data_IF_860750371733
#
_entry.id   IF_860750371733
#
_cell.length_a   1.000
_cell.length_b   1.000
_cell.length_c   1.000
_cell.angle_alpha   90.00
_cell.angle_beta   90.00
_cell.angle_gamma   90.00
#
_symmetry.space_group_name_H-M   'P 1'
#
loop_
_entity.id
_entity.type
_entity.pdbx_description
1 polymer ?
#
# COMPACT_ATOMS: atom_id res chain seq x y z
N UNK A 1 -17.57 -12.57 -6.65
CA UNK A 1 -18.56 -13.16 -7.83
C UNK A 1 -19.60 -12.16 -8.07
N UNK A 2 -20.27 -12.34 -6.79
CA UNK A 2 -21.70 -11.57 -6.84
C UNK A 2 -21.81 -10.51 -7.69
N UNK A 3 -20.80 -9.59 -6.64
CA UNK A 3 -20.69 -7.84 -7.59
C UNK A 3 -20.53 -7.64 -8.76
N UNK A 4 -19.61 -8.51 -9.27
CA UNK A 4 -18.82 -8.62 -10.67
C UNK A 4 -19.98 -8.91 -11.82
N UNK A 5 -20.91 -9.91 -11.55
CA UNK A 5 -22.46 -10.32 -12.74
C UNK A 5 -23.39 -9.21 -12.10
N UNK A 6 -23.70 -8.92 -11.18
CA UNK A 6 -24.72 -7.64 -11.07
C UNK A 6 -24.33 -6.83 -11.69
N UNK A 7 -23.04 -6.38 -11.39
CA UNK A 7 -22.39 -4.92 -12.50
C UNK A 7 -22.29 -5.39 -14.10
N UNK A 8 -22.78 -6.27 -14.66
CA UNK A 8 -22.06 -7.12 -16.08
C UNK A 8 -21.37 -7.09 -16.13
N UNK A 9 -20.05 -7.55 -15.31
CA UNK A 9 -18.36 -7.38 -15.26
C UNK A 9 -17.84 -8.40 -15.50
N UNK A 10 -19.12 -9.65 -15.58
CA UNK A 10 -18.64 -11.05 -15.89
C UNK A 10 -18.18 -11.49 -17.43
N UNK A 11 -17.15 -10.80 -17.68
CA UNK A 11 -16.33 -11.41 -18.60
C UNK A 11 -15.51 -12.41 -18.80
N UNK A 12 -15.24 -13.18 -19.87
CA UNK A 12 -14.04 -14.12 -19.75
C UNK A 12 -12.75 -13.20 -19.65
N UNK A 13 -12.48 -12.12 -19.65
CA UNK A 13 -11.41 -11.66 -20.01
C UNK A 13 -11.11 -11.31 -18.53
N UNK A 14 -12.33 -11.18 -17.72
CA UNK A 14 -11.41 -10.77 -16.24
C UNK A 14 -10.74 -11.15 -15.44
N UNK A 15 -11.01 -12.95 -15.35
CA UNK A 15 -10.18 -13.32 -14.25
C UNK A 15 -8.56 -13.64 -14.86
N UNK A 16 -8.65 -13.86 -15.96
CA UNK A 16 -7.32 -13.75 -17.56
C UNK A 16 -6.67 -12.85 -16.49
N UNK A 17 -6.79 -11.43 -16.73
CA UNK A 17 -5.98 -10.41 -16.79
C UNK A 17 -5.55 -9.91 -15.30
N UNK A 18 -6.66 -10.69 -14.00
CA UNK A 18 -5.84 -10.29 -12.90
C UNK A 18 -4.77 -11.57 -12.79
N UNK A 19 -5.09 -12.51 -13.28
CA UNK A 19 -3.80 -13.59 -12.83
C UNK A 19 -2.51 -13.38 -13.63
N UNK A 20 -2.26 -12.59 -15.07
CA UNK A 20 -1.48 -11.74 -15.54
C UNK A 20 -0.64 -10.72 -14.83
N UNK A 21 -1.63 -9.99 -13.81
CA UNK A 21 -1.51 -9.05 -13.46
C UNK A 21 -0.69 -9.40 -11.87
N UNK A 22 -1.05 -10.50 -11.22
CA UNK A 22 -0.40 -11.09 -10.45
C UNK A 22 1.00 -12.07 -10.66
N UNK A 23 0.81 -12.85 -12.10
CA UNK A 23 2.05 -13.06 -12.25
C UNK A 23 3.34 -12.10 -12.60
N UNK A 24 2.96 -11.33 -12.95
CA UNK A 24 3.47 -9.63 -13.36
C UNK A 24 4.34 -9.54 -12.19
N UNK A 25 3.66 -9.24 -10.87
CA UNK A 25 4.25 -8.59 -9.70
C UNK A 25 5.30 -10.36 -9.02
N UNK A 26 4.20 -11.56 -9.43
CA UNK A 26 5.68 -12.51 -8.71
C UNK A 26 7.25 -12.61 -9.65
N UNK A 27 6.80 -11.75 -10.73
CA UNK A 27 8.17 -11.68 -11.25
C UNK A 27 8.89 -10.45 -10.99
N UNK A 28 8.01 -9.97 -10.88
CA UNK A 28 8.53 -8.22 -10.18
C UNK A 28 9.59 -8.52 -8.44
N UNK A 29 9.06 -9.20 -7.79
CA UNK A 29 9.05 -9.34 -6.51
C UNK A 29 10.08 -10.41 -6.67
N UNK A 30 10.36 -12.03 -7.29
CA UNK A 30 11.16 -12.84 -7.34
C UNK A 30 12.53 -12.28 -7.94
N UNK A 31 12.48 -11.05 -8.90
CA UNK A 31 13.30 -11.12 -9.42
C UNK A 31 15.02 -10.22 -8.77
N UNK A 32 15.86 -11.10 -9.10
CA UNK A 32 17.38 -10.64 -9.24
C UNK A 32 17.82 -9.62 -10.30
N UNK A 33 17.43 -9.10 -10.98
CA UNK A 33 17.73 -8.59 -11.90
C UNK A 33 17.15 -7.77 -12.76
N UNK A 34 17.27 -6.40 -13.39
CA UNK A 34 17.24 -4.90 -14.02
C UNK A 34 15.91 -5.43 -15.18
N UNK A 35 16.04 -6.09 -15.88
CA UNK A 35 14.91 -6.78 -17.24
C UNK A 35 14.07 -7.55 -16.43
N UNK A 36 14.23 -8.37 -15.88
CA UNK A 36 13.39 -9.52 -15.51
C UNK A 36 12.06 -8.56 -14.15
N UNK A 37 12.72 -7.90 -13.73
CA UNK A 37 11.57 -6.79 -12.81
C UNK A 37 11.14 -5.97 -13.29
N UNK A 38 11.45 -5.45 -14.62
CA UNK A 38 11.24 -4.17 -15.21
C UNK A 38 9.83 -4.74 -16.48
N UNK A 39 10.17 -5.96 -16.59
CA UNK A 39 9.28 -6.82 -17.28
C UNK A 39 7.95 -7.37 -16.85
N UNK A 40 8.08 -8.01 -15.27
CA UNK A 40 7.07 -7.71 -14.52
C UNK A 40 6.23 -6.66 -14.00
N UNK A 41 6.83 -5.49 -13.85
CA UNK A 41 6.20 -4.42 -13.74
C UNK A 41 5.72 -4.31 -14.42
N UNK A 42 5.75 -3.99 -16.05
CA UNK A 42 4.85 -3.66 -16.92
C UNK A 42 3.83 -4.81 -17.18
N UNK A 43 4.03 -6.22 -17.73
CA UNK A 43 2.92 -6.85 -17.28
C UNK A 43 1.74 -6.64 -16.11
N UNK A 44 2.60 -6.58 -14.73
CA UNK A 44 1.48 -6.15 -14.07
C UNK A 44 0.74 -4.67 -14.29
N UNK A 45 1.40 -4.21 -14.82
CA UNK A 45 0.77 -2.08 -15.05
C UNK A 45 -0.42 -2.28 -16.02
N UNK A 46 -0.27 -2.97 -17.07
CA UNK A 46 -1.00 -3.22 -18.36
C UNK A 46 -2.02 -3.80 -18.15
N UNK A 47 -2.08 -4.93 -17.26
CA UNK A 47 -2.95 -5.84 -16.82
C UNK A 47 -4.09 -4.73 -15.62
N UNK A 48 -3.40 -3.54 -14.87
CA UNK A 48 -3.90 -2.82 -14.27
C UNK A 48 -4.91 -1.96 -14.73
N UNK A 49 -4.20 -1.33 -15.88
CA UNK A 49 -4.92 -0.13 -16.68
C UNK A 49 -5.89 -0.54 -17.68
N UNK A 50 -6.11 -1.66 -17.72
CA UNK A 50 -7.36 -2.83 -17.91
C UNK A 50 -8.57 -3.28 -17.35
N UNK A 51 -7.85 -3.20 -16.33
CA UNK A 51 -9.08 -3.53 -15.00
C UNK A 51 -9.37 -2.07 -14.38
N UNK A 52 -8.49 -1.26 -14.80
CA UNK A 52 -9.06 0.09 -14.29
C UNK A 52 -10.82 0.41 -15.29
N UNK A 53 -10.19 0.35 -16.53
CA UNK A 53 -11.40 0.63 -17.83
C UNK A 53 -12.38 -0.42 -17.62
N UNK A 54 -12.28 -1.78 -16.98
CA UNK A 54 -13.45 -3.01 -17.49
C UNK A 54 -14.41 -2.47 -18.09
N UNK A 55 -14.99 -1.33 -17.16
CA UNK A 55 -16.83 -1.28 -17.51
C UNK A 55 -16.55 0.43 -18.37
N UNK A 56 -16.58 -0.59 -19.66
CA UNK A 56 -16.49 0.63 -21.19
C UNK A 56 -17.19 1.29 -21.13
N UNK A 57 -18.68 0.84 -20.47
CA UNK A 57 -20.04 1.71 -20.90
C UNK A 57 -20.31 3.04 -19.62
N UNK A 58 -18.90 2.75 -18.62
CA UNK A 58 -18.84 4.30 -17.63
C UNK A 58 -17.99 4.86 -18.34
N UNK A 59 -18.18 6.20 -18.04
CA UNK A 59 -17.55 7.14 -18.25
C UNK A 59 -16.21 7.56 -17.79
N UNK A 60 -16.67 7.32 -16.22
CA UNK A 60 -15.75 7.71 -14.95
C UNK A 60 -14.48 6.41 -15.07
N UNK A 61 -15.03 4.86 -15.25
CA UNK A 61 -14.24 3.72 -15.57
C UNK A 61 -13.09 3.66 -16.76
N UNK A 62 -13.86 4.62 -17.49
CA UNK A 62 -12.72 4.44 -19.08
C UNK A 62 -11.67 5.87 -18.50
N UNK A 63 -11.95 6.84 -18.36
CA UNK A 63 -11.53 7.87 -18.09
C UNK A 63 -10.42 7.61 -16.86
N UNK A 64 -10.58 6.95 -15.83
CA UNK A 64 -9.70 6.56 -14.64
C UNK A 64 -8.22 5.38 -15.71
N UNK A 65 -9.10 4.37 -16.19
CA UNK A 65 -8.06 3.69 -16.85
C UNK A 65 -6.63 4.59 -17.85
N UNK A 66 -7.77 5.92 -18.57
CA UNK A 66 -6.73 6.56 -19.61
C UNK A 66 -6.06 7.23 -18.59
N UNK A 67 -6.06 7.96 -17.73
CA UNK A 67 -5.42 8.96 -16.60
C UNK A 67 -4.70 7.89 -15.75
N UNK A 68 -4.74 6.64 -15.17
CA UNK A 68 -3.62 5.92 -15.03
C UNK A 68 -2.58 4.97 -15.92
N UNK A 69 -3.12 4.80 -17.35
CA UNK A 69 -2.21 4.35 -17.87
C UNK A 69 -1.01 5.72 -18.46
N UNK A 70 -1.69 6.48 -18.80
CA UNK A 70 -0.77 7.82 -19.55
C UNK A 70 0.12 8.44 -17.85
N UNK A 71 -0.53 8.67 -17.04
CA UNK A 71 0.40 8.89 -15.68
C UNK A 71 1.68 7.76 -15.36
N UNK A 72 1.51 6.59 -15.86
CA UNK A 72 1.82 5.10 -15.40
C UNK A 72 3.49 5.41 -16.50
N UNK A 73 2.82 5.27 -17.72
CA UNK A 73 3.77 5.12 -18.64
C UNK A 73 4.48 6.09 -18.80
N UNK A 74 4.09 7.50 -18.27
CA UNK A 74 5.54 8.08 -18.23
C UNK A 74 6.51 7.87 -16.82
N UNK A 75 6.07 7.62 -16.07
CA UNK A 75 6.43 6.74 -14.69
C UNK A 75 7.85 5.67 -14.67
N UNK A 76 6.78 4.86 -15.71
CA UNK A 76 8.00 3.57 -16.06
C UNK A 76 9.10 4.14 -17.02
N UNK A 77 8.52 5.19 -18.01
CA UNK A 77 9.87 5.61 -19.26
C UNK A 77 10.88 5.79 -18.40
N UNK A 78 10.68 6.64 -17.16
CA UNK A 78 11.87 7.54 -16.45
C UNK A 78 12.57 5.85 -15.50
N UNK A 79 11.64 4.91 -15.20
CA UNK A 79 12.58 3.89 -14.47
C UNK A 79 13.03 3.14 -15.14
N UNK A 80 12.74 2.88 -16.51
CA UNK A 80 13.50 2.12 -17.81
C UNK A 80 15.04 2.77 -17.50
N UNK A 81 14.73 4.54 -18.27
CA UNK A 81 15.87 5.06 -18.38
C UNK A 81 16.81 5.38 -17.33
N UNK A 82 16.37 5.28 -15.71
CA UNK A 82 16.89 4.75 -14.75
C UNK A 82 17.72 3.45 -14.68
N UNK A 83 17.25 2.26 -15.43
CA UNK A 83 17.73 0.73 -15.07
C UNK A 83 18.81 0.80 -16.50
N UNK A 84 18.72 1.81 -17.07
CA UNK A 84 19.41 1.98 -18.79
C UNK A 84 20.71 2.37 -17.88
N UNK A 85 20.80 3.68 -17.46
CA UNK A 85 21.37 4.51 -16.81
C UNK A 85 22.40 3.71 -15.80
N UNK A 86 22.02 2.87 -14.81
CA UNK A 86 22.80 2.17 -13.76
C UNK A 86 23.29 0.80 -14.42
N UNK A 87 22.72 -0.02 -15.74
CA UNK A 87 23.44 -0.94 -16.44
C UNK A 87 24.71 0.17 -16.89
N UNK A 88 24.62 1.18 -17.63
CA UNK A 88 25.63 2.02 -17.77
C UNK A 88 26.67 2.79 -17.34
N UNK A 89 26.60 2.61 -15.96
CA UNK A 89 27.56 2.92 -14.89
C UNK A 89 27.99 1.91 -13.92
N UNK A 90 27.79 0.87 -14.56
CA UNK A 90 27.58 -0.43 -13.41
C UNK A 90 28.03 -1.98 -14.46
N UNK A 91 27.31 -1.63 -15.62
CA UNK A 91 27.82 -2.93 -16.64
C UNK A 91 27.46 -4.14 -16.58
N UNK A 92 26.14 -4.45 -15.33
CA UNK A 92 25.54 -5.29 -14.98
C UNK A 92 24.30 -5.24 -14.57
N UNK A 93 23.04 -6.12 -15.11
CA UNK A 93 21.84 -6.26 -14.98
C UNK A 93 21.40 -7.03 -13.63
N UNK A 94 22.54 -7.41 -12.79
CA UNK A 94 22.43 -8.36 -11.50
C UNK A 94 22.39 -7.10 -10.44
N UNK A 95 21.37 -7.64 -9.59
CA UNK A 95 21.45 -6.65 -8.45
C UNK A 95 22.56 -6.77 -7.75
N UNK A 96 23.15 -8.23 -7.23
CA UNK A 96 24.47 -8.56 -6.74
C UNK A 96 25.51 -7.84 -6.62
N UNK A 97 25.66 -7.97 -7.96
CA UNK A 97 27.21 -7.60 -9.20
C UNK A 97 26.60 -5.65 -9.00
N UNK A 98 25.59 -4.91 -9.30
CA UNK A 98 25.39 -3.75 -9.09
C UNK A 98 25.92 -3.13 -7.97
N UNK A 99 25.47 -3.97 -6.63
CA UNK A 99 25.64 -3.70 -5.17
C UNK A 99 27.23 -3.87 -5.08
N UNK A 100 28.03 -4.50 -5.51
CA UNK A 100 29.40 -4.26 -5.36
C UNK A 100 30.03 -3.51 -6.48
N UNK A 101 29.54 -2.93 -7.02
CA UNK A 101 29.86 -1.39 -7.89
C UNK A 101 29.60 -0.56 -7.62
N UNK A 102 28.53 -0.24 -7.48
CA UNK A 102 27.87 0.81 -6.43
C UNK A 102 28.70 1.56 -5.46
N UNK A 103 29.54 2.74 -5.37
CA UNK A 103 30.17 3.69 -4.66
C UNK A 103 29.65 4.69 -4.84
N UNK A 104 29.92 5.86 -3.46
CA UNK A 104 29.29 6.97 -3.45
C UNK A 104 29.95 7.90 -4.53
N UNK A 105 31.33 7.69 -5.03
CA UNK A 105 31.77 8.71 -5.89
C UNK A 105 30.87 8.36 -7.39
N UNK A 106 30.59 7.48 -7.67
CA UNK A 106 29.77 8.01 -8.53
C UNK A 106 28.28 8.28 -8.87
N UNK A 107 28.28 9.55 -9.13
CA UNK A 107 27.46 10.76 -9.35
C UNK A 107 26.69 10.18 -10.55
N UNK A 108 26.88 9.53 -11.17
CA UNK A 108 25.60 8.95 -12.30
C UNK A 108 24.78 7.87 -11.94
N UNK A 109 25.55 6.96 -11.18
CA UNK A 109 24.41 6.02 -10.71
C UNK A 109 23.34 6.47 -9.76
N UNK A 110 24.06 7.21 -8.59
CA UNK A 110 23.17 8.46 -7.76
C UNK A 110 21.73 8.96 -8.52
N UNK A 111 22.35 9.31 -9.88
CA UNK A 111 20.73 9.69 -10.40
C UNK A 111 20.27 8.67 -11.01
N UNK A 112 20.68 7.36 -11.39
CA UNK A 112 20.10 6.39 -12.18
C UNK A 112 19.08 6.00 -11.02
N UNK A 113 19.40 5.70 -9.92
CA UNK A 113 18.84 5.68 -8.50
C UNK A 113 17.66 6.78 -8.12
N UNK A 114 17.88 7.68 -8.46
CA UNK A 114 16.69 8.75 -8.39
C UNK A 114 15.39 8.45 -9.57
N UNK A 115 15.76 8.18 -10.89
CA UNK A 115 14.96 8.04 -11.70
C UNK A 115 14.25 6.46 -11.31
N UNK A 116 14.87 5.53 -10.78
CA UNK A 116 14.53 4.18 -10.51
C UNK A 116 13.14 4.34 -9.26
N UNK A 117 13.52 5.17 -8.09
CA UNK A 117 13.02 5.68 -6.86
C UNK A 117 11.57 6.54 -7.45
N UNK A 118 11.88 7.33 -8.56
CA UNK A 118 10.48 8.15 -9.03
C UNK A 118 9.23 6.67 -9.79
N UNK A 119 9.67 5.87 -10.69
CA UNK A 119 8.85 4.73 -10.68
C UNK A 119 8.59 3.35 -9.41
N UNK A 120 9.48 3.35 -8.87
CA UNK A 120 8.88 2.95 -7.47
C UNK A 120 7.90 3.59 -6.44
N UNK A 121 8.06 4.88 -6.08
CA UNK A 121 7.28 5.51 -5.61
C UNK A 121 5.69 6.38 -6.40
N UNK A 122 5.65 5.67 -7.49
CA UNK A 122 4.37 6.04 -8.38
C UNK A 122 3.93 5.04 -8.10
N UNK A 123 3.99 3.58 -7.85
CA UNK A 123 3.66 2.23 -7.85
C UNK A 123 2.60 1.65 -6.60
N UNK A 124 4.04 3.01 -5.60
CA UNK A 124 3.59 2.68 -3.95
C UNK A 124 2.08 4.12 -3.60
N UNK A 125 1.94 4.75 -4.89
CA UNK A 125 1.58 6.15 -4.50
C UNK A 125 1.89 6.94 -3.43
N UNK A 126 2.99 7.07 -3.53
CA UNK A 126 3.63 7.71 -2.78
C UNK A 126 3.97 9.30 -3.61
N UNK A 127 4.27 9.88 -2.64
CA UNK A 127 3.89 12.02 -2.90
C UNK A 127 5.65 12.22 -3.57
N UNK A 128 5.88 12.96 -4.46
CA UNK A 128 4.67 13.46 -5.64
C UNK A 128 3.91 12.43 -6.71
N UNK A 129 3.83 11.70 -6.76
CA UNK A 129 3.97 10.57 -7.42
C UNK A 129 2.37 9.97 -7.31
N UNK A 130 2.17 10.82 -6.61
CA UNK A 130 0.64 9.83 -5.85
C UNK A 130 -0.51 10.21 -7.14
N UNK A 131 -0.93 11.11 -7.85
CA UNK A 131 -1.55 12.40 -8.33
C UNK A 131 -2.36 11.16 -9.27
N UNK A 132 -2.47 9.78 -9.78
CA UNK A 132 -3.40 9.13 -10.54
C UNK A 132 -4.27 8.13 -9.50
N UNK A 133 -4.17 7.77 -7.86
CA UNK A 133 -4.02 7.13 -7.16
C UNK A 133 -5.88 7.70 -6.92
N UNK A 134 -6.32 9.08 -6.51
CA UNK A 134 -7.49 9.33 -6.12
C UNK A 134 -8.69 9.23 -7.31
N UNK A 135 -8.04 9.53 -8.47
CA UNK A 135 -9.02 9.40 -9.09
C UNK A 135 -9.28 8.24 -10.07
N UNK A 136 -8.44 6.97 -10.00
CA UNK A 136 -8.47 5.57 -10.46
C UNK A 136 -9.33 5.35 -9.36
N UNK A 137 -8.98 5.30 -7.89
CA UNK A 137 -10.00 4.43 -7.05
C UNK A 137 -11.49 5.03 -7.16
N UNK A 138 -11.61 6.41 -7.34
CA UNK A 138 -12.98 6.56 -7.23
C UNK A 138 -13.30 6.17 -8.85
N UNK A 139 -12.99 6.22 -9.78
CA UNK A 139 -13.82 6.15 -11.02
C UNK A 139 -13.96 4.44 -11.28
N UNK A 140 -12.56 3.34 -10.87
CA UNK A 140 -12.56 2.23 -11.33
C UNK A 140 -13.81 1.47 -10.65
N UNK A 141 -14.73 0.91 -10.87
CA UNK A 141 -15.47 -0.56 -10.13
C UNK A 141 -15.16 -0.82 -9.21
N UNK A 142 -15.71 -0.97 -7.82
CA UNK A 142 -15.05 -0.75 -6.38
C UNK A 142 -14.39 -2.59 -6.30
N UNK A 143 -14.70 -3.81 -6.74
CA UNK A 143 -14.06 -4.30 -7.04
C UNK A 143 -12.54 -4.45 -7.68
N UNK A 144 -12.11 -3.57 -8.04
CA UNK A 144 -10.91 -3.24 -8.40
C UNK A 144 -10.28 -2.41 -7.64
N UNK A 145 -10.98 -1.38 -7.32
CA UNK A 145 -10.22 -0.07 -6.37
C UNK A 145 -10.16 -1.13 -5.64
N UNK A 146 -10.89 -2.43 -4.62
CA UNK A 146 -9.94 -2.91 -3.65
C UNK A 146 -8.96 -4.10 -3.82
N UNK A 147 -9.04 -4.38 -5.00
CA UNK A 147 -7.74 -5.04 -5.28
C UNK A 147 -6.32 -4.06 -5.70
N UNK A 148 -6.85 -3.16 -6.33
CA UNK A 148 -5.48 -1.63 -6.03
C UNK A 148 -5.05 -1.33 -4.82
N UNK A 149 -6.07 -1.39 -4.24
CA UNK A 149 -5.27 -1.03 -2.46
C UNK A 149 -4.49 -1.84 -1.77
N UNK A 150 -4.39 -3.14 -2.12
CA UNK A 150 -3.96 -4.12 -1.28
C UNK A 150 -2.66 -4.39 -2.24
N UNK A 151 -2.91 -5.43 -3.30
CA UNK A 151 -2.06 -6.19 -3.96
C UNK A 151 -1.12 -5.55 -4.33
N UNK A 152 -1.01 -4.40 -5.48
CA UNK A 152 -0.05 -3.88 -6.05
C UNK A 152 0.87 -3.34 -5.24
N UNK A 153 0.30 -2.38 -3.99
CA UNK A 153 1.00 -2.02 -2.92
C UNK A 153 1.65 -2.91 -2.31
N UNK A 154 1.72 -4.20 -1.97
CA UNK A 154 2.47 -4.88 -1.10
C UNK A 154 3.68 -5.01 -2.09
N UNK A 155 3.47 -6.08 -2.94
CA UNK A 155 4.08 -5.88 -4.12
C UNK A 155 5.16 -4.90 -4.29
N UNK A 156 4.61 -3.61 -4.47
CA UNK A 156 5.33 -2.54 -4.84
C UNK A 156 6.31 -2.05 -3.61
N UNK A 157 5.35 -2.14 -2.54
CA UNK A 157 6.69 -2.16 -1.36
C UNK A 157 7.75 -2.89 -0.97
N UNK A 158 7.43 -4.22 -0.90
CA UNK A 158 8.43 -5.52 -1.13
C UNK A 158 9.45 -5.19 -2.52
N UNK A 159 9.32 -4.90 -3.10
CA UNK A 159 10.48 -4.72 -4.59
C UNK A 159 11.05 -3.34 -3.89
N UNK A 160 10.40 -2.22 -3.11
CA UNK A 160 10.86 -1.15 -2.83
C UNK A 160 12.01 -1.73 -1.87
N UNK A 161 11.47 -2.45 -1.09
CA UNK A 161 12.77 -2.55 0.49
C UNK A 161 14.03 -3.59 -0.45
N UNK A 162 13.37 -3.93 -1.18
CA UNK A 162 14.38 -5.43 -1.87
C UNK A 162 15.49 -4.37 -2.75
N UNK A 163 14.79 -2.88 -3.33
CA UNK A 163 16.28 -2.03 -4.01
C UNK A 163 17.18 -1.55 -3.19
N UNK A 164 16.56 -1.05 -1.72
CA UNK A 164 16.98 -0.63 -1.11
C UNK A 164 18.13 -1.57 0.04
N UNK A 165 17.63 -2.62 -0.10
CA UNK A 165 18.42 -3.57 0.94
C UNK A 165 19.77 -4.51 0.06
N UNK A 166 19.77 -4.46 -1.34
CA UNK A 166 20.45 -5.31 -2.11
C UNK A 166 21.18 -4.05 -3.03
N UNK A 167 20.32 -3.62 -4.57
CA UNK A 167 21.44 -2.40 -5.04
C UNK A 167 22.10 -1.91 -4.83
N UNK A 168 20.99 -0.90 -3.88
CA UNK A 168 21.54 0.54 -2.86
C UNK A 168 22.28 0.81 -1.78
N UNK A 169 22.37 -0.72 -1.17
CA UNK A 169 22.65 -0.90 0.19
C UNK A 169 24.14 -0.15 0.62
N UNK A 170 24.94 0.12 -0.95
CA UNK A 170 25.97 1.00 -0.30
C UNK A 170 25.95 2.22 -0.43
N UNK A 171 25.03 3.05 -0.78
CA UNK A 171 24.54 4.31 -1.27
C UNK A 171 23.35 5.02 -0.45
N UNK A 172 23.32 4.44 1.24
CA UNK A 172 22.18 4.38 2.04
C UNK A 172 22.06 6.07 1.89
N UNK A 173 22.92 6.86 2.60
CA UNK A 173 22.47 8.32 2.65
C UNK A 173 22.08 8.82 1.33
N UNK A 174 22.32 8.75 0.07
CA UNK A 174 21.80 9.16 -0.94
C UNK A 174 20.13 8.82 -1.08
N UNK A 175 19.48 7.61 -0.61
CA UNK A 175 18.45 7.62 -1.03
C UNK A 175 17.65 7.52 0.11
N UNK A 176 18.15 7.70 1.56
CA UNK A 176 17.55 7.80 2.92
C UNK A 176 16.81 9.15 2.91
N UNK A 177 17.67 10.39 2.85
CA UNK A 177 16.95 11.81 2.61
C UNK A 177 15.82 11.61 1.58
N UNK A 178 16.21 11.26 0.49
CA UNK A 178 14.67 11.36 -0.65
C UNK A 178 13.47 10.72 -0.06
N UNK A 179 13.79 9.48 0.46
CA UNK A 179 12.83 8.26 1.23
C UNK A 179 12.27 9.10 2.86
N UNK A 180 12.84 9.88 3.50
CA UNK A 180 12.47 10.36 4.43
C UNK A 180 11.76 11.46 4.02
N UNK A 181 11.96 12.41 2.78
CA UNK A 181 11.28 13.37 2.30
C UNK A 181 9.55 12.60 1.27
N UNK A 182 9.82 11.81 0.85
CA UNK A 182 8.65 11.00 0.52
C UNK A 182 7.82 10.26 1.44
N UNK A 183 8.17 10.05 2.36
CA UNK A 183 7.39 9.44 3.58
C UNK A 183 6.57 11.05 4.27
N UNK A 184 7.44 11.94 5.00
CA UNK A 184 6.63 12.99 5.10
C UNK A 184 5.99 13.89 4.29
N UNK A 185 6.43 13.67 3.13
CA UNK A 185 5.19 14.59 2.28
C UNK A 185 3.66 13.61 1.97
N UNK A 186 4.14 12.31 1.78
CA UNK A 186 2.74 11.17 1.60
C UNK A 186 2.09 11.30 2.64
N UNK A 187 2.62 11.29 4.13
CA UNK A 187 1.85 11.60 5.47
C UNK A 187 1.32 12.79 5.58
N UNK A 188 1.67 14.07 5.12
CA UNK A 188 1.16 15.28 5.49
C UNK A 188 -0.22 15.15 4.69
N UNK A 189 0.46 14.97 3.03
CA UNK A 189 -0.71 15.01 1.87
C UNK A 189 -1.94 14.22 2.05
N UNK A 190 -1.76 12.83 2.52
CA UNK A 190 -2.72 11.97 2.82
C UNK A 190 -3.64 12.44 3.91
N UNK A 191 -2.99 12.75 5.43
CA UNK A 191 -3.68 13.30 6.10
C UNK A 191 -4.61 14.70 5.64
N UNK A 192 -4.20 15.86 4.81
CA UNK A 192 -5.09 16.88 4.89
C UNK A 192 -6.11 16.78 3.80
N UNK A 193 -5.68 15.86 2.59
CA UNK A 193 -6.22 15.73 1.59
C UNK A 193 -7.78 14.86 1.65
N UNK A 194 -7.01 13.52 2.02
CA UNK A 194 -8.40 13.07 3.15
C UNK A 194 -10.07 13.94 4.01
N UNK A 195 -9.27 14.54 4.86
CA UNK A 195 -10.36 15.85 5.75
C UNK A 195 -11.26 15.95 4.73
N UNK A 196 -11.22 16.60 3.55
CA UNK A 196 -12.00 17.36 2.29
C UNK A 196 -12.95 16.21 1.62
N UNK A 197 -12.63 14.90 1.65
CA UNK A 197 -13.55 14.24 0.72
C UNK A 197 -14.72 13.67 0.90
N UNK A 198 -15.80 14.06 0.02
CA UNK A 198 -17.15 13.07 0.26
C UNK A 198 -17.47 11.98 -0.39
N UNK A 199 -16.35 11.22 -1.37
CA UNK A 199 -17.22 9.76 -1.62
C UNK A 199 -15.41 9.19 -0.86
N UNK A 200 -15.86 8.00 -0.35
CA UNK A 200 -15.19 7.49 0.62
C UNK A 200 -14.30 6.23 0.00
N UNK A 201 -14.74 5.73 -1.25
CA UNK A 201 -13.11 5.43 -2.40
C UNK A 201 -11.96 6.12 -2.03
N UNK A 202 -12.68 7.73 -2.45
CA UNK A 202 -11.19 8.98 -2.49
C UNK A 202 -10.69 9.27 -1.73
N UNK A 203 -11.67 9.07 -0.13
CA UNK A 203 -11.09 9.14 0.95
C UNK A 203 -10.02 7.94 1.64
N UNK A 204 -9.92 6.63 1.26
CA UNK A 204 -9.47 5.80 1.04
C UNK A 204 -7.91 5.77 0.43
N UNK A 205 -8.27 6.31 -0.54
CA UNK A 205 -6.73 6.43 -1.78
C UNK A 205 -6.24 7.57 -1.00
N UNK A 206 -6.83 8.85 -0.31
CA UNK A 206 -5.74 9.65 0.16
C UNK A 206 -4.95 8.96 1.71
N UNK A 207 -6.09 8.26 2.32
CA UNK A 207 -6.11 7.33 3.35
C UNK A 207 -4.73 6.10 3.16
N UNK A 208 -4.72 5.67 2.10
CA UNK A 208 -3.84 4.78 1.60
C UNK A 208 -2.23 5.68 1.18
N UNK A 209 -2.45 7.09 0.43
CA UNK A 209 -1.18 7.79 0.60
C UNK A 209 -0.58 7.57 1.64
N UNK A 210 -1.14 8.00 3.07
CA UNK A 210 -0.46 8.22 4.13
C UNK A 210 -0.07 7.35 4.99
N UNK A 211 -1.11 6.07 4.74
CA UNK A 211 -0.54 4.86 4.80
C UNK A 211 1.20 4.17 4.49
N UNK A 212 0.98 4.93 3.19
CA UNK A 212 2.41 4.13 2.94
C UNK A 212 3.19 5.46 3.28
N UNK A 213 3.10 6.08 3.51
CA UNK A 213 4.24 7.28 4.01
C UNK A 213 4.57 6.74 5.28
N UNK A 214 3.79 6.07 6.24
CA UNK A 214 4.25 5.63 7.40
C UNK A 214 4.91 4.47 7.38
N UNK A 215 4.88 3.53 6.21
CA UNK A 215 5.40 2.26 5.86
C UNK A 215 6.99 2.60 5.41
N UNK A 216 6.89 3.70 4.45
CA UNK A 216 8.19 4.40 3.84
C UNK A 216 9.13 5.16 5.19
N UNK A 217 8.70 5.59 6.04
CA UNK A 217 9.68 6.07 7.53
C UNK A 217 10.21 4.72 8.26
N UNK A 218 9.60 3.67 8.28
CA UNK A 218 10.04 2.12 8.59
C UNK A 218 10.98 2.05 7.84
N UNK A 219 11.11 1.96 6.14
CA UNK A 219 12.14 1.49 4.94
C UNK A 219 13.02 3.09 5.29
N UNK A 220 12.86 4.14 5.59
CA UNK A 220 13.97 5.25 5.98
C UNK A 220 14.69 4.93 6.76
N UNK A 221 14.53 4.05 7.95
CA UNK A 221 15.54 3.87 8.56
C UNK A 221 17.05 3.27 8.22
N UNK A 222 16.92 2.74 6.99
CA UNK A 222 18.12 2.09 6.39
C UNK A 222 17.90 0.50 7.38
N UNK A 223 17.74 0.48 8.55
CA UNK A 223 17.88 -0.84 9.38
C UNK A 223 16.77 -1.98 8.98
N UNK A 224 17.46 -3.11 9.25
CA UNK A 224 16.38 -4.45 9.08
C UNK A 224 14.78 -4.44 10.14
N UNK A 225 15.47 -3.59 11.41
CA UNK A 225 13.77 -3.58 12.45
C UNK A 225 12.78 -2.35 11.97
N UNK A 226 13.90 -1.27 10.80
CA UNK A 226 12.61 -0.87 9.77
C UNK A 226 11.84 -1.31 9.14
N UNK A 227 12.94 -2.43 8.16
CA UNK A 227 12.38 -3.15 7.24
C UNK A 227 11.00 -3.98 7.31
N UNK A 228 11.33 -4.85 8.77
CA UNK A 228 10.21 -5.74 9.23
C UNK A 228 9.35 -4.82 9.76
N UNK A 229 9.35 -3.71 10.59
CA UNK A 229 8.58 -2.50 11.27
C UNK A 229 7.11 -2.43 9.90
N UNK A 230 8.05 -1.90 8.61
CA UNK A 230 7.36 -1.50 6.87
C UNK A 230 6.38 -3.03 6.42
N UNK A 231 7.29 -3.87 6.62
CA UNK A 231 6.60 -5.49 6.22
C UNK A 231 4.89 -5.54 7.05
N UNK A 232 5.25 -5.17 8.62
CA UNK A 232 4.07 -5.70 9.60
C UNK A 232 3.25 -4.99 9.48
N UNK A 233 3.51 -3.52 9.22
CA UNK A 233 2.51 -2.38 9.01
C UNK A 233 1.91 -2.58 7.51
N UNK A 234 2.82 -2.87 6.48
CA UNK A 234 1.76 -3.31 5.04
C UNK A 234 0.29 -4.42 5.02
N UNK A 235 1.30 -5.77 6.08
CA UNK A 235 0.02 -6.99 6.58
C UNK A 235 -0.96 -6.43 6.50
N UNK A 236 -0.95 -5.64 7.96
CA UNK A 236 -2.18 -5.20 8.90
C UNK A 236 -3.30 -4.06 8.05
N UNK A 237 -2.36 -3.38 6.98
CA UNK A 237 -3.05 -2.56 6.28
C UNK A 237 -3.56 -3.27 5.46
N UNK A 238 -3.77 -4.36 4.86
CA UNK A 238 -4.26 -5.31 4.17
C UNK A 238 -5.41 -5.69 4.82
N UNK A 239 -5.13 -6.11 5.74
CA UNK A 239 -6.75 -6.35 6.63
C UNK A 239 -7.87 -5.75 6.45
N UNK A 240 -6.77 -4.04 6.64
CA UNK A 240 -8.16 -3.02 7.29
C UNK A 240 -8.94 -2.90 5.95
N UNK A 241 -8.07 -2.79 4.82
CA UNK A 241 -8.38 -2.43 3.69
C UNK A 241 -9.45 -3.75 3.07
N UNK A 242 -9.53 -4.98 3.12
CA UNK A 242 -9.87 -5.89 3.43
C UNK A 242 -11.11 -5.71 3.45
N UNK A 243 -11.34 -5.21 4.83
CA UNK A 243 -12.51 -5.19 6.02
C UNK A 243 -13.34 -3.64 5.08
N UNK A 244 -12.39 -2.89 5.15
CA UNK A 244 -13.28 -1.42 4.68
C UNK A 244 -13.82 -1.60 3.26
N UNK A 245 -13.43 -2.26 2.05
CA UNK A 245 -14.12 -2.49 1.18
C UNK A 245 -14.93 -3.46 1.37
N UNK A 246 -14.87 -4.57 2.17
CA UNK A 246 -15.91 -5.16 2.17
C UNK A 246 -17.13 -4.88 3.17
N UNK A 247 -17.17 -3.72 3.49
CA UNK A 247 -18.54 -3.20 4.32
C UNK A 247 -18.56 -2.68 3.27
N UNK A 248 -17.76 -1.91 2.12
CA UNK A 248 -18.83 -0.97 1.13
C UNK A 248 -19.81 -2.10 0.10
N UNK A 249 -19.11 -2.90 -0.12
CA UNK A 249 -20.41 -4.34 -0.89
C UNK A 249 -21.48 -4.48 -0.18
N UNK A 250 -21.36 -3.80 1.07
CA UNK A 250 -22.82 -4.47 1.47
C UNK A 250 -23.61 -2.79 1.58
N UNK A 251 -22.99 -1.99 0.99
CA UNK A 251 -23.91 -0.39 0.91
C UNK A 251 -24.68 -0.55 -0.48
N UNK A 252 -25.77 -1.44 -0.60
CA UNK A 252 -26.51 -1.54 -1.69
C UNK A 252 -28.07 -0.94 -1.42
N UNK A 253 -28.36 0.19 -2.37
CA UNK A 253 -29.92 0.28 -2.57
C UNK A 253 -30.29 1.04 -3.63
N UNK A 254 -31.41 0.16 -4.34
CA UNK A 254 -32.14 0.56 -5.28
C UNK A 254 -31.68 -0.27 -6.22
N UNK A 255 -30.87 -1.43 -6.25
CA UNK A 255 -29.95 -1.58 -7.12
C UNK A 255 -28.16 -0.79 -7.41
N UNK A 256 -28.40 -0.41 -6.97
CA UNK A 256 -26.83 0.49 -6.39
C UNK A 256 -26.49 0.82 -5.78
N UNK A 257 -24.68 0.42 -5.71
CA UNK A 257 -23.66 0.52 -4.75
C UNK A 257 -23.20 2.12 -4.51
N UNK A 258 -23.66 2.75 -2.94
CA UNK A 258 -23.34 3.88 -2.63
C UNK A 258 -21.91 3.89 -1.78
N UNK A 259 -21.15 5.16 -2.07
CA UNK A 259 -19.75 5.21 -2.17
C UNK A 259 -19.71 6.83 -1.46
N UNK A 260 -20.69 7.33 -1.53
CA UNK A 260 -20.40 8.51 -0.29
C UNK A 260 -20.83 8.72 0.97
N UNK A 261 -19.96 9.36 1.75
CA UNK A 261 -19.87 9.12 2.89
C UNK A 261 -21.19 9.72 4.06
N UNK A 262 -22.09 10.40 3.27
CA UNK A 262 -23.30 11.17 3.63
C UNK A 262 -24.32 10.04 3.56
N UNK A 263 -23.94 8.96 2.34
CA UNK A 263 -24.78 7.55 2.74
C UNK A 263 -24.67 6.69 3.99
N UNK A 264 -23.89 7.16 4.51
CA UNK A 264 -23.43 6.13 5.60
C UNK A 264 -24.03 7.06 7.19
N UNK A 265 -25.08 8.14 6.87
CA UNK A 265 -25.70 8.37 8.01
C UNK A 265 -26.53 7.76 8.54
N UNK A 266 -26.40 7.64 10.21
CA UNK A 266 -27.17 6.61 10.52
C UNK A 266 -27.82 5.19 11.03
N UNK A 267 -26.31 4.54 10.24
CA UNK A 267 -26.74 3.07 9.54
C UNK A 267 -26.86 2.25 11.09
N UNK A 268 -25.96 2.73 12.06
CA UNK A 268 -25.94 2.08 13.20
C UNK A 268 -27.92 1.81 13.94
N UNK A 269 -28.14 2.65 13.30
CA UNK A 269 -30.02 2.09 13.76
C UNK A 269 -30.53 1.15 13.05
N UNK A 270 -30.46 0.77 11.48
CA UNK A 270 -30.97 -0.25 10.77
C UNK A 270 -30.07 -1.14 10.69
N UNK A 271 -28.65 -1.24 10.80
CA UNK A 271 -27.62 -2.01 10.34
C UNK A 271 -26.34 -2.15 11.27
N UNK A 272 -27.06 -2.56 12.55
CA UNK A 272 -25.79 -2.14 14.10
C UNK A 272 -24.75 -3.19 13.61
N UNK A 273 -24.66 -4.48 12.97
CA UNK A 273 -23.23 -5.08 13.07
C UNK A 273 -22.33 -4.90 11.93
N UNK A 274 -22.73 -3.89 10.72
CA UNK A 274 -22.34 -3.23 9.53
C UNK A 274 -21.45 -2.20 10.39
N UNK A 275 -22.17 -0.97 11.41
CA UNK A 275 -21.82 -0.13 11.99
C UNK A 275 -20.19 -0.61 12.95
N UNK A 276 -20.48 -1.47 13.57
CA UNK A 276 -19.44 -1.83 14.35
C UNK A 276 -18.42 -2.44 13.56
N UNK A 277 -18.79 -2.93 12.41
CA UNK A 277 -17.79 -3.37 11.86
C UNK A 277 -16.82 -2.39 11.40
N UNK A 278 -17.45 -0.91 10.70
CA UNK A 278 -16.50 0.16 10.21
C UNK A 278 -16.29 1.07 11.22
N UNK A 279 -16.38 0.84 12.56
CA UNK A 279 -15.82 1.49 13.86
C UNK A 279 -14.68 0.52 14.36
N UNK A 280 -15.04 -0.63 14.23
CA UNK A 280 -13.32 -1.55 14.49
C UNK A 280 -12.63 -1.18 13.34
N UNK A 281 -12.87 -1.04 12.12
CA UNK A 281 -12.11 -1.25 10.94
C UNK A 281 -11.57 0.50 11.14
N UNK A 282 -12.74 1.44 11.06
CA UNK A 282 -12.18 3.54 11.13
C UNK A 282 -11.22 3.18 12.18
N UNK A 283 -10.99 2.81 13.26
CA UNK A 283 -10.39 2.94 14.51
C UNK A 283 -9.09 2.19 14.14
N UNK A 284 -8.98 0.98 13.89
CA UNK A 284 -8.02 0.46 13.21
C UNK A 284 -6.97 1.53 12.46
N UNK A 285 -7.67 1.71 11.50
CA UNK A 285 -7.08 2.44 10.84
C UNK A 285 -6.64 4.01 11.07
N UNK A 286 -7.18 4.79 12.05
CA UNK A 286 -7.05 5.93 12.96
C UNK A 286 -5.47 5.61 13.42
N UNK A 287 -5.73 4.60 14.36
CA UNK A 287 -4.45 3.40 15.20
C UNK A 287 -4.65 3.96 16.57
N UNK A 288 -5.92 3.70 16.84
CA UNK A 288 -6.80 3.20 18.03
C UNK A 288 -6.30 2.51 19.06
N UNK A 289 -5.79 2.51 19.99
CA UNK A 289 -5.54 1.08 20.90
C UNK A 289 -6.80 0.50 21.37
N UNK A 290 -7.04 -0.76 21.76
CA UNK A 290 -5.89 -2.07 21.60
C UNK A 290 -5.99 -2.53 20.06
N UNK A 291 -6.44 -2.02 19.01
CA UNK A 291 -6.49 -2.89 17.44
C UNK A 291 -5.51 -2.71 16.77
N UNK A 292 -5.13 -3.59 15.85
CA UNK A 292 -3.93 -3.64 15.21
C UNK A 292 -2.96 -2.51 14.42
N UNK A 293 -3.71 -1.44 14.22
CA UNK A 293 -3.24 -0.62 13.33
C UNK A 293 -2.58 0.49 14.52
N UNK A 294 -2.63 0.18 15.35
CA UNK A 294 -2.12 0.99 16.76
C UNK A 294 -0.74 0.65 16.52
N UNK A 295 -0.94 -0.90 16.99
CA UNK A 295 0.13 -1.54 16.32
C UNK A 295 1.40 -1.51 15.59
N UNK A 296 0.82 -1.11 14.37
CA UNK A 296 1.66 -1.14 13.34
C UNK A 296 1.97 0.37 13.30
N UNK A 297 1.90 0.81 13.63
CA UNK A 297 2.07 2.77 14.01
C UNK A 297 3.45 2.81 14.75
N UNK A 298 3.21 1.87 15.90
CA UNK A 298 4.47 1.82 17.01
C UNK A 298 5.49 1.07 16.44
N UNK A 299 4.96 0.19 15.59
CA UNK A 299 6.47 -0.64 15.69
C UNK A 299 7.26 0.44 14.46
N UNK A 300 6.81 0.63 13.82
CA UNK A 300 7.43 2.02 12.55
C UNK A 300 8.14 2.82 13.70
N UNK A 301 7.03 3.81 14.74
CA UNK A 301 8.04 4.89 15.06
C UNK A 301 9.11 4.03 16.20
N UNK A 302 9.00 3.26 16.87
CA UNK A 302 9.77 2.69 17.58
C UNK A 302 11.12 2.65 17.08
N UNK A 303 10.94 1.73 15.45
CA UNK A 303 12.32 1.70 14.65
C UNK A 303 12.48 3.18 13.80
N UNK A 304 11.75 4.15 14.04
CA UNK A 304 12.57 5.14 13.47
C UNK A 304 13.29 6.38 14.60
N UNK A 305 12.80 6.06 16.17
CA UNK A 305 13.79 6.69 17.40
C UNK A 305 14.67 6.16 17.47
N UNK A 306 14.70 4.61 17.28
CA UNK A 306 15.80 3.53 17.62
C UNK A 306 17.07 4.29 16.32
N UNK A 307 16.63 5.20 15.34
CA UNK A 307 17.84 5.81 14.40
C UNK A 307 18.09 7.16 14.34
N UNK A 308 17.19 7.57 15.65
CA UNK A 308 17.11 9.04 16.36
C UNK A 308 16.74 10.18 15.64
N UNK A 309 15.69 9.41 14.19
CA UNK A 309 15.06 10.28 13.06
C UNK A 309 13.83 11.13 13.79
N UNK A 310 14.13 11.97 14.52
CA UNK A 310 12.62 12.61 15.81
C UNK A 310 12.11 13.25 14.88
N UNK A 311 12.40 14.37 13.96
CA UNK A 311 11.86 14.66 12.80
C UNK A 311 10.88 13.87 12.42
N UNK A 312 10.82 13.22 11.86
CA UNK A 312 10.43 12.36 10.85
C UNK A 312 9.51 11.52 11.96
N UNK A 313 9.43 11.11 12.74
CA UNK A 313 8.72 10.64 13.88
C UNK A 313 7.39 11.60 14.79
N UNK A 314 8.03 12.93 14.68
CA UNK A 314 7.09 14.09 15.24
C UNK A 314 6.19 14.23 14.34
N UNK A 315 6.44 14.78 12.82
CA UNK A 315 5.85 15.03 12.07
C UNK A 315 5.04 13.39 11.81
N UNK A 316 5.16 12.52 11.86
CA UNK A 316 4.37 11.29 11.73
C UNK A 316 3.18 11.23 12.69
N UNK A 317 3.61 11.66 14.30
CA UNK A 317 2.82 11.64 15.35
C UNK A 317 1.61 12.35 15.06
N UNK A 318 2.07 13.25 14.47
CA UNK A 318 0.88 15.26 14.40
C UNK A 318 0.18 14.42 12.88
N UNK A 319 0.61 13.56 12.07
CA UNK A 319 -0.24 13.44 10.67
C UNK A 319 -1.30 12.40 11.61
N UNK A 320 -0.90 11.68 12.42
CA UNK A 320 -1.73 10.17 13.17
C UNK A 320 -2.76 11.04 13.30
N UNK A 321 -2.60 12.14 14.32
CA UNK A 321 -3.84 13.09 14.51
C UNK A 321 -4.29 13.14 13.90
N UNK A 322 -4.02 14.02 12.94
CA UNK A 322 -4.82 14.63 11.85
C UNK A 322 -5.79 13.52 11.34
N UNK A 323 -5.30 13.03 10.84
CA UNK A 323 -5.78 11.45 10.38
C UNK A 323 -7.12 10.23 11.23
N UNK A 324 -6.62 10.89 12.31
CA UNK A 324 -7.91 10.40 13.37
C UNK A 324 -9.20 11.20 12.97
N UNK A 325 -8.98 12.68 12.94
CA UNK A 325 -9.94 13.48 12.50
C UNK A 325 -11.19 12.79 11.61
N UNK A 326 -10.54 12.54 10.43
CA UNK A 326 -11.09 12.09 9.67
C UNK A 326 -11.73 10.77 9.54
N UNK A 327 -11.59 9.71 10.13
CA UNK A 327 -12.13 8.71 10.43
C UNK A 327 -13.20 8.78 11.47
N UNK A 328 -12.79 9.32 12.71
CA UNK A 328 -13.96 10.25 13.99
C UNK A 328 -14.69 10.75 13.14
N UNK A 329 -14.96 11.81 12.42
CA UNK A 329 -15.99 12.09 11.53
C UNK A 329 -16.84 11.28 10.59
N UNK A 330 -16.29 9.74 10.09
CA UNK A 330 -17.04 9.15 9.44
C UNK A 330 -17.97 8.23 11.14
N UNK A 331 -17.51 7.77 11.99
CA UNK A 331 -18.03 7.49 13.05
C UNK A 331 -19.14 8.31 13.71
N UNK A 332 -19.12 9.68 13.42
CA UNK A 332 -19.92 10.20 13.87
C UNK A 332 -20.99 10.30 13.23
N UNK A 333 -21.18 10.28 11.60
CA UNK A 333 -21.98 10.35 10.58
C UNK A 333 -22.53 8.55 10.93
N UNK A 334 -21.95 7.67 11.24
CA UNK A 334 -22.65 6.35 11.01
C UNK A 334 -23.63 5.86 12.38
N UNK A 335 -23.22 6.77 13.69
CA UNK A 335 -23.89 6.79 15.02
C UNK A 335 -24.52 7.69 15.62
N UNK A 336 -24.15 8.92 15.14
CA UNK A 336 -25.06 10.16 15.30
C UNK A 336 -25.74 10.58 14.71
N UNK A 337 -25.67 10.75 13.26
CA UNK A 337 -26.36 11.60 12.59
C UNK A 337 -27.70 10.82 11.90
N UNK A 338 -28.69 11.21 11.77
CA UNK A 338 -30.07 10.39 11.54
C UNK A 338 -30.38 9.74 10.36
N UNK A 339 -30.59 8.44 9.84
CA UNK A 339 -30.28 8.07 9.10
C UNK A 339 -31.56 8.00 8.11
N UNK A 340 -31.04 8.73 6.82
CA UNK A 340 -31.81 8.81 5.54
C UNK A 340 -32.09 7.39 5.01
N UNK A 341 -31.20 6.94 4.80
CA UNK A 341 -31.11 5.62 3.76
C UNK A 341 -31.63 4.38 4.38
N UNK A 342 -32.40 3.14 3.85
CA UNK A 342 -32.09 1.55 4.28
C UNK A 342 -31.51 1.23 3.28
N UNK A 343 -30.52 0.63 3.81
CA UNK A 343 -29.69 -0.29 2.75
C UNK A 343 -30.35 -1.72 2.42
N UNK A 344 -30.56 -2.27 0.74
CA UNK A 344 -30.77 -3.57 1.05
C UNK A 344 -30.15 -5.07 2.12
N UNK A 345 -30.76 -5.96 2.14
CA UNK A 345 -30.03 -6.74 2.91
C UNK A 345 -29.80 -7.85 1.89
N UNK A 346 -28.18 -7.67 1.67
CA UNK A 346 -27.39 -8.14 0.57
C UNK A 346 -26.76 -9.66 0.91
N UNK A 347 -27.27 -10.34 0.91
CA UNK A 347 -26.81 -11.81 1.08
C UNK A 347 -25.61 -12.41 0.17
N UNK A 348 -24.66 -11.63 0.22
CA UNK A 348 -23.25 -11.49 0.12
C UNK A 348 -22.23 -12.22 1.32
N UNK A 349 -22.79 -13.85 1.37
CA UNK A 349 -21.85 -14.00 2.22
C UNK A 349 -20.31 -13.73 2.44
N UNK A 350 -19.23 -13.97 1.02
CA UNK A 350 -18.20 -13.43 1.32
C UNK A 350 -17.59 -12.28 1.62
N UNK A 351 -18.66 -11.32 1.57
CA UNK A 351 -18.24 -9.70 1.91
C UNK A 351 -18.26 -10.26 3.61
N UNK A 352 -19.72 -10.37 4.07
CA UNK A 352 -19.73 -10.79 5.17
C UNK A 352 -18.57 -11.55 6.65
N UNK A 353 -18.08 -12.69 5.28
CA UNK A 353 -16.93 -13.45 6.23
C UNK A 353 -15.24 -12.79 5.95
N UNK A 354 -15.57 -11.50 5.28
CA UNK A 354 -14.18 -10.85 5.04
C UNK A 354 -14.06 -9.88 5.73
N UNK A 355 -15.24 -9.36 6.41
CA UNK A 355 -15.76 -8.59 7.16
C UNK A 355 -15.15 -8.91 8.92
N UNK A 356 -16.24 -10.16 9.13
CA UNK A 356 -15.85 -10.97 10.61
C UNK A 356 -14.22 -11.26 10.64
N UNK A 357 -13.47 -12.15 9.48
CA UNK A 357 -12.32 -12.22 9.50
C UNK A 357 -11.29 -11.09 9.92
N UNK A 358 -11.84 -9.99 9.40
CA UNK A 358 -10.89 -8.59 9.38
C UNK A 358 -10.70 -8.20 10.71
N UNK A 359 -12.24 -7.70 11.20
CA UNK A 359 -12.47 -7.58 12.30
C UNK A 359 -11.65 -8.10 13.27
N UNK A 360 -12.01 -9.69 13.05
CA UNK A 360 -11.35 -10.42 14.41
C UNK A 360 -10.23 -10.72 15.19
N UNK A 361 -9.28 -10.42 13.19
CA UNK A 361 -8.09 -10.50 13.59
C UNK A 361 -7.53 -8.99 14.19
N UNK A 362 -7.71 -7.99 13.85
CA UNK A 362 -7.48 -6.52 14.29
C UNK A 362 -7.74 -6.36 15.38
N UNK A 363 -9.06 -7.28 16.29
CA UNK A 363 -9.25 -6.68 17.68
C UNK A 363 -7.99 -7.95 18.49
N UNK A 364 -7.86 -9.24 17.89
CA UNK A 364 -7.00 -10.10 18.84
C UNK A 364 -5.38 -9.80 18.67
N UNK A 365 -5.09 -8.79 17.65
CA UNK A 365 -3.35 -8.87 17.40
C UNK A 365 -3.27 -8.39 18.22
N UNK A 366 -3.62 -7.99 19.29
CA UNK A 366 -2.33 -7.28 20.98
C UNK A 366 -2.69 -8.64 21.71
N UNK A 367 -3.29 -9.78 21.08
CA UNK A 367 -3.21 -10.88 21.77
C UNK A 367 -1.66 -11.74 21.49
N UNK A 368 -1.40 -11.89 20.25
CA UNK A 368 -0.61 -12.57 20.03
C UNK A 368 0.16 -11.74 18.52
N UNK A 369 0.82 -10.62 18.98
CA UNK A 369 1.75 -9.72 17.88
C UNK A 369 2.51 -10.69 17.42
N UNK A 370 3.55 -11.37 18.46
CA UNK A 370 4.73 -12.13 17.80
C UNK A 370 4.23 -13.24 16.60
N UNK A 371 3.34 -13.93 16.20
CA UNK A 371 2.75 -14.42 15.33
C UNK A 371 3.63 -13.72 13.89
N UNK A 372 3.15 -12.86 13.88
CA UNK A 372 3.13 -11.73 12.52
C UNK A 372 4.48 -11.50 12.63
N UNK A 373 4.96 -11.05 13.72
CA UNK A 373 6.56 -10.68 13.46
C UNK A 373 7.82 -11.88 13.19
N UNK A 374 7.37 -12.96 13.78
CA UNK A 374 8.08 -13.78 13.40
C UNK A 374 8.50 -14.68 12.54
N UNK A 375 6.65 -14.23 11.52
CA UNK A 375 6.69 -15.00 10.27
C UNK A 375 7.42 -13.44 9.31
N UNK A 376 7.19 -12.36 9.50
CA UNK A 376 8.00 -11.65 9.04
C UNK A 376 9.54 -11.62 8.83
N UNK A 377 10.15 -11.97 10.34
CA UNK A 377 11.41 -11.93 10.35
C UNK A 377 12.17 -13.33 9.45
N UNK A 378 11.07 -14.60 9.74
CA UNK A 378 11.47 -15.97 9.00
C UNK A 378 11.66 -15.60 7.20
N UNK A 379 10.69 -14.55 7.43
CA UNK A 379 10.31 -13.97 5.24
C UNK A 379 11.95 -13.02 4.95
N UNK A 380 12.14 -11.86 6.10
CA UNK A 380 13.66 -10.90 6.04
C UNK A 380 14.62 -11.96 5.82
N UNK A 381 14.57 -12.81 6.69
CA UNK A 381 15.96 -14.31 6.73
C UNK A 381 15.78 -14.66 5.73
N UNK A 382 14.84 -15.44 4.83
CA UNK A 382 14.82 -16.02 4.04
C UNK A 382 15.04 -15.67 2.42
N UNK A 383 14.45 -13.92 2.53
CA UNK A 383 14.61 -13.62 1.05
C UNK A 383 16.09 -12.74 1.52
N UNK A 384 16.36 -12.41 2.41
CA UNK A 384 17.62 -10.99 2.87
C UNK A 384 18.90 -11.65 2.73
N UNK A 385 18.82 -13.11 3.42
CA UNK A 385 20.42 -13.97 3.93
C UNK A 385 20.26 -14.64 2.47
N UNK A 386 19.76 -15.37 2.05
CA UNK A 386 19.88 -16.16 0.62
C UNK A 386 20.94 -15.39 -0.56
N UNK A 387 20.54 -13.87 -0.38
CA UNK A 387 21.79 -12.84 -1.21
C UNK A 387 23.02 -12.40 -0.37
N UNK A 388 23.33 -12.83 0.85
CA UNK A 388 24.65 -12.41 1.71
C UNK A 388 25.33 -13.10 2.57
N UNK A 389 26.09 -14.11 1.88
CA UNK A 389 26.65 -14.72 2.71
C UNK A 389 27.93 -14.30 3.64
N UNK A 390 27.94 -13.21 3.45
CA UNK A 390 29.28 -12.32 4.56
C UNK A 390 28.36 -11.66 6.00
N UNK A 391 27.25 -11.54 6.29
CA UNK A 391 26.99 -11.16 7.41
C UNK A 391 26.04 -12.38 8.65
N UNK A 392 26.46 -13.55 7.79
CA UNK A 392 26.47 -14.82 8.68
C UNK A 392 28.09 -15.32 9.53
N UNK A 393 29.21 -14.45 9.22
CA UNK A 393 29.84 -14.58 9.57
C UNK A 393 30.17 -13.71 10.92
N UNK A 394 29.53 -12.91 10.85
CA UNK A 394 29.63 -11.55 11.85
C UNK A 394 28.78 -11.96 12.79
N UNK A 395 27.10 -12.10 12.83
CA UNK A 395 26.58 -12.78 13.76
C UNK A 395 27.02 -14.63 14.37
N UNK A 396 27.48 -15.11 13.62
CA UNK A 396 27.93 -16.13 14.83
C UNK A 396 29.36 -16.54 15.09
N UNK A 397 30.19 -14.73 15.51
CA UNK A 397 31.05 -14.17 16.24
C UNK A 397 30.90 -13.66 17.22
N UNK A 398 29.80 -12.99 17.19
CA UNK A 398 29.10 -12.59 18.13
C UNK A 398 28.07 -13.20 19.02
N UNK A 399 27.56 -14.78 18.76
CA UNK A 399 26.96 -15.99 19.56
C UNK A 399 27.94 -16.73 20.11
N UNK A 400 29.16 -16.62 19.59
CA UNK A 400 30.60 -17.13 20.18
C UNK A 400 31.31 -16.43 20.93
N UNK A 401 31.44 -15.15 21.67
CA UNK A 401 31.64 -13.95 22.14
C UNK A 401 30.86 -14.03 23.16
#
# INVERSE_FOLDING_TARGET
KNFIVENKLDKFEYPIIILLSILGMFFMVSSNDLILFYLGLELQSLSLYILASIDRDNLRSTESGIKYFVLSALSSGLLLYGCSLLYGFTGSTNFDLIASQLNKENTGAVFAMVFILVGLAFKVSAVPFHMWTPDVYEGAPTSITSYFAVVPKVAGLALLIKFMFIPFSNILLEWQTIIIFISIASMILGAVAAMVQKNFKRLLAYSSIGHIGYALAGVATGAVSGYESAIVYISIYVIMNIGAFSCLYLLKKDGQYRENISDLSGISKKHPLLAISFLIILFSLAGVPPLGGFFAKFYVFVAVLEREMYTLAIIGLLTTVMSAFYYLKIIKTIYFDDSIIAFEQTKNRTAQISIFASCTILITFFLYPSILNNLVNSLLISCLLYTYPIQRDIEESRIQS
#
